data_IF_865140333307
#
_entry.id   IF_865140333307
#
_cell.length_a   1.000
_cell.length_b   1.000
_cell.length_c   1.000
_cell.angle_alpha   90.00
_cell.angle_beta   90.00
_cell.angle_gamma   90.00
#
_symmetry.space_group_name_H-M   'P 1'
#
loop_
_entity.id
_entity.type
_entity.pdbx_description
1 polymer ?
#
# COMPACT_ATOMS: atom_id res chain seq x y z
N UNK A 1 10.35 -12.20 4.77
CA UNK A 1 10.49 -12.25 6.61
C UNK A 1 9.58 -11.00 6.90
N UNK A 2 9.72 -9.43 6.05
CA UNK A 2 9.69 -8.19 6.97
C UNK A 2 8.26 -8.56 6.74
N UNK A 3 7.35 -8.55 5.65
CA UNK A 3 5.69 -8.66 5.87
C UNK A 3 5.10 -9.21 6.83
N UNK A 4 5.96 -10.60 6.91
CA UNK A 4 5.58 -11.64 8.04
C UNK A 4 5.11 -11.18 9.40
N UNK A 5 6.54 -10.36 9.43
CA UNK A 5 6.50 -9.30 10.92
C UNK A 5 5.67 -8.26 11.19
N UNK A 6 5.56 -7.35 10.13
CA UNK A 6 4.30 -6.67 10.17
C UNK A 6 3.24 -7.04 10.13
N UNK A 7 2.87 -8.32 9.61
CA UNK A 7 1.83 -8.95 9.66
C UNK A 7 1.18 -9.61 10.75
N UNK A 8 2.59 -9.93 11.92
CA UNK A 8 2.33 -10.49 13.44
C UNK A 8 2.00 -9.21 13.94
N UNK A 9 3.03 -7.87 14.04
CA UNK A 9 2.83 -7.20 15.19
C UNK A 9 1.65 -5.82 14.74
N UNK A 10 1.14 -5.26 13.73
CA UNK A 10 0.41 -4.74 13.11
C UNK A 10 -1.01 -5.21 13.18
N UNK A 11 -1.19 -6.51 12.55
CA UNK A 11 -2.48 -6.70 12.45
C UNK A 11 -3.04 -7.93 13.01
N UNK A 12 -2.13 -8.67 13.73
CA UNK A 12 -2.81 -9.89 14.55
C UNK A 12 -2.37 -9.76 16.34
N UNK A 13 -1.16 -9.05 16.59
CA UNK A 13 -0.92 -8.47 17.85
C UNK A 13 -1.82 -7.44 18.11
N UNK A 14 -2.72 -6.93 17.53
CA UNK A 14 -3.95 -5.98 17.77
C UNK A 14 -4.69 -6.72 18.60
N UNK A 15 -5.03 -7.61 18.27
CA UNK A 15 -6.06 -8.79 18.24
C UNK A 15 -5.64 -10.21 19.66
N UNK A 16 -4.68 -10.97 19.48
CA UNK A 16 -4.40 -11.63 20.19
C UNK A 16 -2.97 -11.72 20.10
N UNK A 17 -1.52 -12.72 20.97
CA UNK A 17 -0.69 -13.19 21.15
C UNK A 17 -0.70 -14.41 19.91
N UNK A 18 0.31 -14.83 19.38
CA UNK A 18 0.68 -15.89 17.91
C UNK A 18 1.69 -16.35 18.54
N UNK A 19 1.49 -17.73 18.74
CA UNK A 19 3.21 -18.63 18.63
C UNK A 19 3.81 -18.62 17.48
N UNK A 20 4.85 -18.75 17.37
CA UNK A 20 5.81 -18.94 16.64
C UNK A 20 5.79 -19.82 15.53
N UNK A 21 5.05 -21.06 15.72
CA UNK A 21 4.72 -22.14 14.65
C UNK A 21 3.93 -22.11 13.86
N UNK A 22 2.55 -20.34 13.78
CA UNK A 22 2.20 -19.68 12.84
C UNK A 22 2.75 -18.84 11.87
N UNK A 23 3.91 -17.99 12.17
CA UNK A 23 4.73 -17.04 11.64
C UNK A 23 5.15 -18.02 10.35
N UNK A 24 5.84 -19.60 10.06
CA UNK A 24 6.78 -20.51 9.40
C UNK A 24 5.38 -20.63 8.55
N UNK A 25 3.94 -20.98 8.82
CA UNK A 25 2.78 -21.56 7.82
C UNK A 25 2.36 -19.84 7.26
N UNK A 26 2.64 -18.88 8.00
CA UNK A 26 2.18 -17.29 6.99
C UNK A 26 3.19 -17.42 6.33
N UNK A 27 4.42 -17.71 6.52
CA UNK A 27 5.75 -17.07 5.49
C UNK A 27 5.37 -18.27 4.39
N UNK A 28 5.15 -19.43 4.54
CA UNK A 28 4.74 -20.26 3.78
C UNK A 28 4.07 -20.11 2.73
N UNK A 29 2.51 -19.97 3.11
CA UNK A 29 1.40 -19.71 2.29
C UNK A 29 1.33 -18.44 1.40
N UNK A 30 2.55 -17.15 2.07
CA UNK A 30 2.24 -16.06 1.53
C UNK A 30 3.59 -16.36 0.43
N UNK A 31 4.57 -17.15 0.42
CA UNK A 31 5.53 -17.30 -0.75
C UNK A 31 4.63 -18.37 -1.70
N UNK A 32 3.89 -19.42 -1.32
CA UNK A 32 3.53 -20.21 -2.20
C UNK A 32 2.14 -19.06 -2.66
N UNK A 33 1.65 -17.85 -2.38
CA UNK A 33 0.55 -17.43 -2.89
C UNK A 33 1.52 -16.37 -3.95
N UNK A 34 2.55 -15.91 -3.73
CA UNK A 34 3.40 -15.10 -4.71
C UNK A 34 3.71 -15.93 -5.47
N UNK A 35 4.53 -17.42 -5.81
CA UNK A 35 4.37 -18.55 -6.37
C UNK A 35 3.36 -18.72 -7.37
N UNK A 36 1.73 -18.91 -7.01
CA UNK A 36 0.83 -18.77 -8.18
C UNK A 36 0.49 -17.25 -8.82
N UNK A 37 0.90 -16.54 -8.22
CA UNK A 37 0.59 -15.35 -8.98
C UNK A 37 1.58 -14.98 -9.65
N UNK A 38 2.60 -14.84 -9.49
CA UNK A 38 3.68 -15.20 -10.26
C UNK A 38 3.43 -16.17 -11.65
N UNK A 39 2.76 -17.25 -11.73
CA UNK A 39 2.41 -18.13 -13.09
C UNK A 39 1.43 -17.38 -14.07
N UNK A 40 0.22 -16.79 -12.81
CA UNK A 40 -0.60 -16.47 -13.70
C UNK A 40 -0.05 -14.40 -14.12
N UNK A 41 0.48 -14.54 -13.94
CA UNK A 41 1.51 -12.75 -13.94
C UNK A 41 1.96 -12.83 -15.31
N UNK A 42 0.99 -12.26 -16.36
CA UNK A 42 1.62 -12.43 -18.30
C UNK A 42 2.21 -11.50 -18.75
N UNK A 43 2.56 -10.10 -17.52
CA UNK A 43 3.49 -9.18 -17.45
C UNK A 43 4.76 -9.15 -16.25
N UNK A 44 5.60 -8.37 -16.65
CA UNK A 44 6.63 -8.37 -15.66
C UNK A 44 5.82 -8.21 -14.07
N UNK A 45 6.31 -9.54 -13.38
CA UNK A 45 5.70 -9.34 -11.95
C UNK A 45 6.87 -8.02 -11.27
N UNK A 46 8.02 -7.23 -11.57
CA UNK A 46 8.02 -6.19 -11.21
C UNK A 46 7.71 -4.85 -11.79
N UNK A 47 6.79 -5.10 -12.83
CA UNK A 47 5.80 -4.22 -12.91
C UNK A 47 4.80 -3.93 -12.06
N UNK A 48 4.33 -5.02 -12.23
CA UNK A 48 3.05 -5.49 -11.05
C UNK A 48 3.40 -5.05 -9.48
N UNK A 49 4.45 -5.22 -9.04
CA UNK A 49 5.09 -4.67 -7.62
C UNK A 49 4.95 -3.56 -7.52
N UNK A 50 5.97 -2.79 -8.69
CA UNK A 50 5.92 -1.24 -8.17
C UNK A 50 4.61 -0.72 -8.46
N UNK A 51 3.79 -0.97 -9.13
CA UNK A 51 2.62 -0.15 -9.43
C UNK A 51 1.88 -0.67 -8.07
N UNK A 52 1.91 -1.57 -7.51
CA UNK A 52 1.36 -1.72 -6.40
C UNK A 52 2.01 -0.80 -4.65
N UNK A 53 2.99 -1.12 -4.78
CA UNK A 53 3.90 -0.20 -4.07
C UNK A 53 4.20 1.59 -4.56
N UNK A 54 3.20 1.90 -5.85
CA UNK A 54 2.87 3.30 -6.07
C UNK A 54 1.93 3.77 -5.39
N UNK A 55 0.57 2.39 -5.60
CA UNK A 55 -0.72 2.95 -4.83
C UNK A 55 -0.44 2.92 -3.56
N UNK A 56 0.12 2.23 -2.64
CA UNK A 56 0.51 2.55 -1.31
C UNK A 56 1.20 3.19 -1.04
N UNK A 57 2.07 3.95 -1.80
CA UNK A 57 2.79 5.54 -1.64
C UNK A 57 1.58 6.42 -1.54
N UNK A 58 1.22 6.50 -2.53
CA UNK A 58 -0.10 7.69 -3.10
C UNK A 58 -0.69 7.66 -2.26
N UNK A 59 -1.48 6.74 -1.21
CA UNK A 59 -2.60 6.90 0.03
C UNK A 59 -1.89 7.13 0.98
N UNK A 60 -0.68 6.86 1.28
CA UNK A 60 0.31 6.54 2.58
C UNK A 60 0.98 7.72 2.95
N UNK A 61 1.77 8.28 1.94
CA UNK A 61 2.46 9.51 1.59
C UNK A 61 2.19 10.48 2.04
N UNK A 62 0.98 11.04 1.34
CA UNK A 62 0.32 12.34 1.67
C UNK A 62 0.05 12.54 3.23
N UNK A 63 -0.55 11.45 3.87
CA UNK A 63 -1.18 11.58 5.37
C UNK A 63 -0.22 11.24 6.28
N UNK A 64 0.82 10.71 6.17
CA UNK A 64 2.25 11.01 6.90
C UNK A 64 2.74 12.26 6.44
N UNK A 65 3.42 12.82 4.97
CA UNK A 65 4.02 14.22 5.31
C UNK A 65 2.95 15.16 5.72
N UNK A 66 1.60 15.02 6.21
CA UNK A 66 0.81 16.50 6.99
C UNK A 66 1.34 16.46 8.21
N UNK A 67 1.81 15.03 8.91
CA UNK A 67 2.20 14.61 9.90
C UNK A 67 3.30 15.25 10.11
N UNK A 68 4.14 14.75 9.45
CA UNK A 68 5.71 15.31 9.33
C UNK A 68 5.42 17.09 9.28
N UNK A 69 5.30 17.51 8.20
CA UNK A 69 5.24 19.05 8.23
C UNK A 69 4.17 19.72 9.56
N UNK A 70 3.63 18.97 10.69
CA UNK A 70 3.50 19.79 12.20
C UNK A 70 1.98 19.96 11.94
N UNK A 71 0.93 19.61 10.45
CA UNK A 71 -0.50 19.72 10.68
C UNK A 71 -1.08 18.62 11.55
N UNK A 72 -1.95 18.80 12.34
CA UNK A 72 -2.43 18.24 13.07
C UNK A 72 -3.82 17.72 12.62
N UNK A 73 -3.55 17.06 11.41
CA UNK A 73 -5.23 16.82 10.87
C UNK A 73 -6.13 15.87 11.51
N UNK A 74 -7.52 16.03 11.49
CA UNK A 74 -8.20 15.10 12.14
C UNK A 74 -8.03 14.01 11.63
N UNK A 75 -8.67 12.70 12.69
CA UNK A 75 -8.92 11.58 11.88
C UNK A 75 -9.37 11.14 10.66
N UNK A 76 -10.71 12.12 10.33
CA UNK A 76 -11.70 11.99 9.33
C UNK A 76 -10.52 12.74 7.51
N UNK A 77 -9.74 13.83 8.21
CA UNK A 77 -9.15 14.42 7.13
C UNK A 77 -8.33 13.40 7.13
N UNK A 78 -7.43 12.61 7.86
CA UNK A 78 -6.23 11.45 7.46
C UNK A 78 -7.13 10.24 6.67
N UNK A 79 -8.66 10.03 7.11
CA UNK A 79 -9.09 8.91 6.31
C UNK A 79 -8.94 9.74 5.20
N UNK A 80 -9.07 10.52 4.54
CA UNK A 80 -9.48 10.84 2.74
C UNK A 80 -8.78 11.80 2.44
N UNK A 81 -7.47 12.10 3.13
CA UNK A 81 -6.45 11.66 2.08
C UNK A 81 -5.65 10.67 1.73
N UNK A 82 -5.87 9.61 2.69
CA UNK A 82 -5.82 8.21 2.50
C UNK A 82 -6.26 7.93 0.94
N UNK A 83 -7.91 8.13 1.13
CA UNK A 83 -9.22 7.47 0.15
C UNK A 83 -8.95 7.85 -1.14
N UNK A 84 -8.33 9.51 -0.99
CA UNK A 84 -8.39 10.84 -2.35
C UNK A 84 -6.99 10.40 -3.14
N UNK A 85 -6.16 9.89 -1.98
CA UNK A 85 -4.67 9.68 -2.77
C UNK A 85 -4.97 8.26 -3.51
N UNK A 86 -5.24 7.26 -2.67
CA UNK A 86 -5.19 5.72 -3.25
C UNK A 86 -6.11 5.67 -4.57
N UNK A 87 -7.73 6.26 -4.17
CA UNK A 87 -8.51 6.49 -5.69
C UNK A 87 -7.94 7.49 -6.48
N UNK A 88 -7.23 8.61 -6.62
CA UNK A 88 -6.80 9.38 -7.85
C UNK A 88 -5.45 8.27 -8.52
N UNK A 89 -5.02 7.72 -7.96
CA UNK A 89 -3.83 6.87 -8.35
C UNK A 89 -4.51 5.84 -8.96
N UNK A 90 -5.34 4.66 -8.81
CA UNK A 90 -6.00 3.92 -8.91
C UNK A 90 -6.78 4.39 -10.16
N UNK A 91 -7.33 5.03 -10.11
CA UNK A 91 -8.10 5.87 -11.33
C UNK A 91 -7.13 6.09 -12.67
N UNK A 92 -5.92 6.75 -12.23
CA UNK A 92 -4.70 6.93 -13.40
C UNK A 92 -3.87 5.80 -13.94
N UNK A 93 -3.83 4.72 -12.86
CA UNK A 93 -3.78 3.86 -13.49
C UNK A 93 -4.66 2.69 -14.54
N UNK A 94 -5.86 3.11 -14.40
CA UNK A 94 -7.15 2.30 -14.93
C UNK A 94 -7.21 2.93 -16.25
N UNK A 95 -6.36 3.95 -16.34
CA UNK A 95 -6.60 5.14 -17.55
C UNK A 95 -5.37 4.79 -18.35
N UNK A 96 -4.66 4.32 -17.58
CA UNK A 96 -3.20 3.55 -18.85
C UNK A 96 -2.07 4.67 -18.53
N UNK A 97 -2.42 6.20 -17.84
CA UNK A 97 -1.44 7.45 -17.89
C UNK A 97 -0.09 6.88 -17.13
N UNK A 98 0.15 5.86 -16.79
CA UNK A 98 0.88 5.54 -15.67
C UNK A 98 2.26 5.65 -16.97
N UNK A 99 2.24 5.52 -18.04
CA UNK A 99 3.38 5.54 -19.42
C UNK A 99 3.78 6.89 -19.64
N UNK A 100 3.27 7.87 -18.76
CA UNK A 100 3.82 9.53 -18.64
C UNK A 100 4.06 9.85 -17.83
N UNK A 101 3.52 9.47 -16.47
CA UNK A 101 3.38 10.04 -14.83
C UNK A 101 3.18 8.65 -14.44
N UNK A 102 4.20 8.36 -13.08
CA UNK A 102 4.20 7.73 -12.24
C UNK A 102 3.03 7.94 -11.55
N UNK A 103 1.66 7.21 -11.45
CA UNK A 103 0.54 6.95 -10.92
C UNK A 103 0.74 8.00 -9.05
N UNK A 104 2.16 7.50 -8.77
CA UNK A 104 2.15 8.08 -7.36
C UNK A 104 1.97 9.59 -7.12
N UNK A 105 2.56 10.20 -8.26
CA UNK A 105 2.48 11.29 -8.51
C UNK A 105 1.24 12.24 -8.26
N UNK A 106 0.43 11.85 -9.38
CA UNK A 106 -0.48 12.76 -9.09
C UNK A 106 -1.73 11.74 -7.61
N UNK A 107 -1.67 10.76 -7.41
CA UNK A 107 -2.41 10.48 -6.30
C UNK A 107 -1.80 11.09 -4.63
N UNK A 108 -0.60 11.52 -4.56
CA UNK A 108 0.06 11.88 -3.81
C UNK A 108 -0.33 13.79 -3.63
N UNK A 109 -0.66 14.01 -4.66
CA UNK A 109 -0.97 15.48 -4.92
C UNK A 109 -2.02 15.46 -4.58
N UNK A 110 -3.09 14.64 -4.93
CA UNK A 110 -4.63 14.81 -4.73
C UNK A 110 -5.11 14.75 -2.97
N UNK A 111 -4.04 13.22 -2.55
CA UNK A 111 -4.23 13.41 -1.34
C UNK A 111 -3.48 14.58 -0.09
N UNK A 112 -2.58 15.09 -0.63
CA UNK A 112 -2.23 16.46 -0.05
C UNK A 112 -3.50 17.67 -0.08
N UNK A 113 -4.12 17.77 -0.86
CA UNK A 113 -5.30 18.77 -1.36
C UNK A 113 -6.35 18.46 -0.69
N UNK A 114 -6.54 17.00 0.05
CA UNK A 114 -7.59 16.36 0.62
C UNK A 114 -7.28 16.24 2.48
N UNK A 115 -6.18 16.96 2.65
CA UNK A 115 -5.39 16.87 3.76
C UNK A 115 -5.56 18.43 4.91
#
# INVERSE_FOLDING_TARGET
MALAQTVRHDVIAAGRPVRDERLWVLTLSLGALTMVVSLAATGSVFGLAITSVSLLGAGIAPAMACRLLGWRPSLPALMATVVMGFGVAAGWLALGLSAIINEAAPGMAAGFLAA
#
